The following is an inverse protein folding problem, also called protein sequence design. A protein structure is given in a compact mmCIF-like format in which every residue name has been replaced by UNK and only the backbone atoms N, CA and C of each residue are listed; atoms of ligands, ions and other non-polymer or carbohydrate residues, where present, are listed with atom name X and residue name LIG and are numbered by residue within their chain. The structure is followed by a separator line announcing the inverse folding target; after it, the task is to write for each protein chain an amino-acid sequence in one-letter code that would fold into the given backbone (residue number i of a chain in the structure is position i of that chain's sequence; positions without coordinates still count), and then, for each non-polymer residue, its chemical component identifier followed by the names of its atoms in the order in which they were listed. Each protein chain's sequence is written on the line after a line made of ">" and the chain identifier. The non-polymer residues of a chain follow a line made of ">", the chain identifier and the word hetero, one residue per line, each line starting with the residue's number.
data_IF_988121501838
#
_entry.id   IF_988121501838
#
_cell.length_a   1.000
_cell.length_b   1.000
_cell.length_c   1.000
_cell.angle_alpha   90.00
_cell.angle_beta   90.00
_cell.angle_gamma   90.00
#
_symmetry.space_group_name_H-M   'P 1'
#
loop_
_entity.id
_entity.type
_entity.pdbx_description
1 polymer ?
#
# COMPACT_ATOMS: atom_id res chain seq x y z
N UNK A 1 -72.72 32.57 40.07
CA UNK A 1 -72.57 31.94 38.92
C UNK A 1 -71.07 31.97 39.00
N UNK A 2 -70.52 30.39 39.47
CA UNK A 2 -69.47 30.03 39.41
C UNK A 2 -68.69 29.67 37.91
N UNK A 3 -67.87 30.44 37.45
CA UNK A 3 -66.95 30.27 36.41
C UNK A 3 -65.71 29.44 36.49
N UNK A 4 -65.63 27.90 36.29
CA UNK A 4 -64.52 27.35 36.10
C UNK A 4 -63.19 27.00 35.02
N UNK A 5 -62.39 27.50 35.53
CA UNK A 5 -61.30 27.17 34.22
C UNK A 5 -61.10 25.97 33.46
N UNK A 6 -61.06 25.87 32.16
CA UNK A 6 -60.75 24.77 31.29
C UNK A 6 -59.82 24.68 31.51
N UNK A 7 -58.37 23.59 31.69
CA UNK A 7 -57.12 23.45 31.50
C UNK A 7 -57.17 22.39 30.34
N UNK A 8 -56.54 23.61 29.35
CA UNK A 8 -55.78 22.94 28.19
C UNK A 8 -54.40 22.34 28.31
N UNK A 9 -54.62 20.97 28.23
CA UNK A 9 -53.34 20.28 28.41
C UNK A 9 -52.91 20.12 26.94
N UNK A 10 -51.53 20.73 26.77
CA UNK A 10 -50.57 21.28 25.63
C UNK A 10 -50.27 19.64 25.91
N UNK A 11 -49.87 18.92 25.04
CA UNK A 11 -49.06 17.75 24.50
C UNK A 11 -48.20 18.16 23.87
N UNK A 12 -46.91 18.11 24.39
CA UNK A 12 -45.70 18.54 24.28
C UNK A 12 -45.38 17.00 23.30
N UNK A 13 -45.51 16.91 21.97
CA UNK A 13 -45.02 15.40 21.33
C UNK A 13 -43.42 15.98 20.93
N UNK A 14 -42.74 15.18 21.76
CA UNK A 14 -41.06 15.55 21.45
C UNK A 14 -40.99 14.02 20.51
N UNK A 15 -40.90 14.69 19.42
CA UNK A 15 -40.27 14.06 18.27
C UNK A 15 -39.28 13.74 18.62
N UNK A 16 -38.46 12.55 19.02
CA UNK A 16 -37.29 12.12 19.11
C UNK A 16 -36.59 11.61 17.78
N UNK A 17 -36.36 13.07 17.38
CA UNK A 17 -35.18 12.46 15.83
C UNK A 17 -34.17 11.71 16.70
N UNK A 18 -34.39 10.18 16.41
CA UNK A 18 -33.19 9.20 16.47
C UNK A 18 -32.63 9.94 15.21
N UNK A 19 -31.60 10.62 15.59
CA UNK A 19 -30.34 10.05 14.37
C UNK A 19 -29.90 8.63 14.65
N UNK A 20 -30.35 7.52 13.64
CA UNK A 20 -30.31 6.85 12.77
C UNK A 20 -28.77 7.50 12.50
N UNK A 21 -27.91 7.37 12.89
CA UNK A 21 -26.23 6.79 12.96
C UNK A 21 -26.33 5.92 11.98
N UNK A 22 -26.53 5.93 10.94
CA UNK A 22 -26.01 4.62 9.92
C UNK A 22 -24.67 4.83 10.33
N UNK A 23 -24.16 4.07 11.16
CA UNK A 23 -23.14 3.59 11.08
C UNK A 23 -23.02 2.61 9.75
N UNK A 24 -22.95 3.01 8.48
CA UNK A 24 -22.38 2.23 7.13
C UNK A 24 -21.44 1.60 8.23
N UNK A 25 -21.59 -0.18 8.58
CA UNK A 25 -20.76 -0.85 8.98
C UNK A 25 -20.51 -0.80 7.51
N UNK A 26 -19.08 -1.26 7.64
CA UNK A 26 -18.32 -0.61 6.48
C UNK A 26 -18.19 -2.17 6.26
N UNK A 27 -19.17 -2.78 5.19
CA UNK A 27 -18.92 -4.01 4.94
C UNK A 27 -17.48 -4.80 4.66
N UNK A 28 -17.68 -5.88 5.38
CA UNK A 28 -16.51 -6.36 6.06
C UNK A 28 -16.08 -6.90 4.47
N UNK A 29 -15.24 -6.38 3.37
CA UNK A 29 -14.89 -6.44 2.59
C UNK A 29 -13.45 -7.88 2.65
N UNK A 30 -13.79 -8.42 1.89
CA UNK A 30 -12.92 -9.91 1.96
C UNK A 30 -12.03 -9.49 0.50
N UNK A 31 -10.82 -9.04 0.99
CA UNK A 31 -9.60 -8.56 0.36
C UNK A 31 -8.97 -9.74 -0.61
N UNK A 32 -9.31 -10.12 -1.55
CA UNK A 32 -8.85 -10.30 -3.15
C UNK A 32 -7.96 -9.69 -3.85
N UNK A 33 -7.24 -9.54 -3.16
CA UNK A 33 -5.98 -8.28 -3.78
C UNK A 33 -4.98 -9.39 -5.16
N UNK A 34 -4.23 -8.58 -5.46
CA UNK A 34 -3.28 -9.17 -7.04
C UNK A 34 -2.76 -7.96 -7.39
N UNK A 35 -1.34 -8.07 -8.03
CA UNK A 35 -0.44 -7.35 -8.71
C UNK A 35 0.26 -7.90 -9.85
N UNK A 36 0.21 -7.46 -11.01
CA UNK A 36 1.10 -7.49 -12.02
C UNK A 36 2.22 -6.53 -11.94
N UNK A 37 3.37 -6.96 -11.42
CA UNK A 37 3.85 -5.58 -10.94
C UNK A 37 4.89 -5.49 -12.46
N UNK A 38 4.74 -3.93 -12.87
CA UNK A 38 5.85 -3.04 -13.76
C UNK A 38 6.68 -2.62 -13.19
N UNK A 39 7.06 -2.85 -11.27
CA UNK A 39 8.56 -1.92 -11.15
C UNK A 39 9.87 -2.64 -11.47
N UNK A 40 9.63 -3.88 -11.88
CA UNK A 40 10.68 -4.97 -12.42
C UNK A 40 10.72 -5.02 -13.43
N UNK A 41 12.06 -5.04 -14.29
CA UNK A 41 12.63 -5.43 -15.21
C UNK A 41 12.61 -6.66 -15.30
N UNK A 42 13.36 -7.14 -17.04
CA UNK A 42 13.66 -8.78 -16.83
C UNK A 42 14.87 -9.10 -16.30
N UNK A 43 15.71 -7.86 -15.45
CA UNK A 43 17.14 -8.42 -14.30
C UNK A 43 16.78 -8.85 -13.55
N UNK A 44 16.13 -9.16 -12.59
CA UNK A 44 15.24 -9.82 -11.49
C UNK A 44 15.10 -8.83 -10.50
N UNK A 45 14.77 -9.02 -9.39
CA UNK A 45 14.71 -8.23 -8.15
C UNK A 45 16.05 -7.02 -7.82
N UNK A 46 15.62 -6.00 -7.55
CA UNK A 46 16.29 -5.15 -7.09
C UNK A 46 16.97 -4.61 -8.61
N UNK A 47 16.41 -5.40 -9.79
CA UNK A 47 16.42 -4.21 -11.30
C UNK A 47 15.33 -3.77 -11.25
N UNK A 48 15.26 -2.52 -11.06
CA UNK A 48 14.15 -1.80 -11.37
C UNK A 48 13.48 -1.57 -13.12
N UNK A 49 12.42 -1.23 -13.48
CA UNK A 49 12.25 -1.43 -14.68
C UNK A 49 12.42 0.12 -15.36
N UNK A 50 13.26 0.06 -16.27
CA UNK A 50 13.55 1.04 -17.40
C UNK A 50 12.43 1.80 -17.73
N UNK A 51 12.16 3.15 -17.89
CA UNK A 51 11.72 4.33 -18.04
C UNK A 51 10.68 4.07 -19.45
N UNK A 52 9.86 3.83 -19.44
CA UNK A 52 8.95 3.55 -20.59
C UNK A 52 8.46 1.56 -21.07
N UNK A 53 9.46 0.91 -20.07
CA UNK A 53 8.81 -0.37 -19.93
C UNK A 53 7.60 -0.63 -20.14
N UNK A 54 7.08 -1.20 -19.96
CA UNK A 54 5.23 -1.40 -19.88
C UNK A 54 4.17 -0.37 -19.83
N UNK A 55 4.75 0.38 -20.92
CA UNK A 55 4.06 1.71 -21.20
C UNK A 55 3.07 1.63 -22.09
N UNK A 56 3.16 0.71 -22.92
CA UNK A 56 1.78 0.48 -23.70
C UNK A 56 0.66 -0.84 -23.27
N UNK A 57 0.81 -0.88 -21.79
CA UNK A 57 -0.08 -1.82 -21.19
C UNK A 57 -1.43 -1.33 -20.69
N UNK A 58 -2.54 -2.13 -21.25
CA UNK A 58 -4.15 -1.92 -21.90
C UNK A 58 -4.66 -1.89 -20.37
N UNK A 59 -5.43 -1.25 -20.13
CA UNK A 59 -6.14 -1.55 -18.62
C UNK A 59 -7.13 -1.81 -18.66
N UNK A 60 -8.00 -2.06 -19.89
CA UNK A 60 -9.24 -2.85 -20.09
C UNK A 60 -9.01 -4.28 -20.38
N UNK A 61 -7.66 -5.07 -20.85
CA UNK A 61 -7.28 -6.19 -21.21
C UNK A 61 -6.77 -6.28 -19.61
N UNK A 62 -6.43 -5.35 -18.71
CA UNK A 62 -5.60 -5.89 -17.48
C UNK A 62 -6.47 -6.21 -16.63
N UNK A 63 -7.88 -5.39 -16.29
CA UNK A 63 -8.56 -5.19 -15.57
C UNK A 63 -9.41 -6.71 -15.45
N UNK A 64 -9.71 -6.68 -17.22
CA UNK A 64 -10.42 -8.31 -17.38
C UNK A 64 -9.92 -9.32 -16.79
N UNK A 65 -8.42 -9.47 -16.90
CA UNK A 65 -7.66 -10.21 -16.05
C UNK A 65 -7.94 -10.22 -14.79
N UNK A 66 -8.12 -9.59 -14.03
CA UNK A 66 -7.89 -9.54 -12.43
C UNK A 66 -9.51 -9.58 -11.67
N UNK A 67 -10.74 -9.64 -13.23
CA UNK A 67 -11.92 -9.97 -12.77
C UNK A 67 -12.11 -11.04 -13.28
N UNK A 68 -11.46 -11.92 -14.34
CA UNK A 68 -11.18 -13.37 -14.14
C UNK A 68 -10.46 -13.96 -13.59
N UNK A 69 -9.71 -13.56 -12.55
CA UNK A 69 -9.06 -14.34 -11.61
C UNK A 69 -10.20 -14.23 -10.59
N UNK A 70 -11.02 -13.23 -10.05
CA UNK A 70 -11.71 -12.98 -9.03
C UNK A 70 -11.13 -11.77 -8.18
N UNK A 71 -10.36 -11.41 -8.46
CA UNK A 71 -10.23 -9.95 -7.36
C UNK A 71 -10.84 -9.17 -7.25
N UNK A 72 -11.27 -8.33 -6.11
CA UNK A 72 -12.29 -7.15 -5.58
C UNK A 72 -11.00 -5.99 -5.41
N UNK A 73 -9.99 -5.81 -5.48
CA UNK A 73 -8.81 -4.89 -5.26
C UNK A 73 -7.80 -5.35 -6.26
N UNK A 74 -7.64 -4.35 -6.82
CA UNK A 74 -6.01 -4.04 -7.79
C UNK A 74 -4.77 -3.44 -7.37
N UNK A 75 -3.66 -4.37 -6.96
CA UNK A 75 -2.65 -3.09 -6.91
C UNK A 75 -1.88 -2.61 -7.98
N UNK A 76 -1.97 -1.23 -8.42
CA UNK A 76 -1.52 -0.56 -9.86
C UNK A 76 -0.86 0.77 -9.23
N UNK A 77 -0.31 1.12 -10.28
CA UNK A 77 0.70 2.33 -9.74
C UNK A 77 0.51 3.89 -9.80
N UNK A 78 0.62 4.27 -8.81
CA UNK A 78 0.21 6.03 -9.01
C UNK A 78 1.97 6.38 -9.42
N UNK A 79 3.12 6.32 -8.69
CA UNK A 79 4.44 6.49 -9.50
C UNK A 79 5.04 4.93 -9.05
N UNK A 80 6.18 4.38 -10.15
CA UNK A 80 7.01 3.37 -9.78
C UNK A 80 8.46 3.59 -9.33
N UNK A 81 8.80 2.32 -8.95
CA UNK A 81 10.59 2.23 -8.44
C UNK A 81 11.22 3.55 -9.41
N UNK A 82 10.89 3.16 -10.38
CA UNK A 82 11.82 4.43 -11.77
C UNK A 82 11.62 5.82 -11.25
N UNK A 83 10.57 6.00 -11.08
CA UNK A 83 9.80 7.64 -10.46
C UNK A 83 9.35 7.80 -11.32
N UNK A 84 8.20 6.90 -12.57
CA UNK A 84 7.72 7.89 -13.33
C UNK A 84 5.97 7.93 -13.13
N UNK A 85 5.08 8.13 -13.13
CA UNK A 85 3.63 8.12 -12.92
C UNK A 85 3.17 7.41 -13.98
N UNK A 86 2.21 6.69 -14.07
CA UNK A 86 1.23 5.89 -14.17
C UNK A 86 -0.39 6.78 -14.86
N UNK A 87 -0.43 7.71 -14.86
CA UNK A 87 -1.49 8.58 -15.06
C UNK A 87 -0.58 10.05 -15.48
N UNK A 88 -1.67 10.69 -16.57
CA UNK A 88 -1.42 11.88 -17.17
C UNK A 88 -1.12 13.11 -16.80
N UNK A 89 -0.56 14.10 -17.15
CA UNK A 89 -0.66 15.35 -17.07
C UNK A 89 -0.52 15.70 -15.37
N UNK A 90 0.01 15.16 -14.99
CA UNK A 90 0.67 14.98 -13.33
C UNK A 90 2.10 15.75 -13.12
N UNK A 91 1.54 16.55 -12.03
CA UNK A 91 3.19 17.05 -11.15
C UNK A 91 4.64 15.79 -11.70
N UNK A 92 4.30 14.71 -11.20
CA UNK A 92 5.52 14.05 -11.89
C UNK A 92 5.43 13.37 -13.58
N UNK A 93 6.45 13.30 -13.85
CA UNK A 93 6.94 12.94 -15.08
C UNK A 93 6.14 11.28 -15.39
N UNK A 94 5.13 11.65 -16.41
CA UNK A 94 4.43 10.07 -16.98
C UNK A 94 5.54 9.57 -17.24
N UNK A 95 5.46 7.83 -17.42
CA UNK A 95 6.18 6.71 -18.11
C UNK A 95 6.39 7.20 -19.53
N UNK A 96 7.79 7.25 -20.12
CA UNK A 96 7.89 7.53 -21.27
C UNK A 96 7.49 6.35 -22.26
N UNK A 97 6.49 7.55 -23.50
CA UNK A 97 5.93 6.44 -24.14
C UNK A 97 4.44 6.03 -23.70
N UNK A 98 3.95 6.34 -22.29
CA UNK A 98 2.50 5.73 -21.64
C UNK A 98 1.69 6.09 -22.56
N UNK A 99 1.14 4.69 -23.27
CA UNK A 99 0.14 4.74 -23.99
C UNK A 99 -1.37 5.34 -23.88
N UNK A 100 -1.58 5.10 -22.36
CA UNK A 100 -3.09 5.71 -22.12
C UNK A 100 -3.13 6.23 -20.28
N UNK A 101 -4.07 6.57 -20.09
CA UNK A 101 -3.67 7.42 -18.70
C UNK A 101 -4.25 6.36 -18.19
N UNK A 102 -3.17 5.10 -17.77
CA UNK A 102 -3.18 3.74 -17.06
C UNK A 102 -4.18 3.78 -16.35
N UNK A 103 -3.72 4.68 -14.79
CA UNK A 103 -4.02 4.20 -13.55
C UNK A 103 -5.69 5.09 -13.58
N UNK A 104 -6.01 6.22 -14.40
CA UNK A 104 -7.43 6.84 -14.02
C UNK A 104 -8.05 5.84 -14.93
N UNK A 105 -7.58 5.35 -15.97
CA UNK A 105 -8.79 4.09 -16.79
C UNK A 105 -9.06 2.85 -15.90
N UNK A 106 -7.71 2.78 -14.98
CA UNK A 106 -7.82 1.31 -14.66
C UNK A 106 -8.86 1.71 -13.35
N UNK A 107 -8.92 2.88 -12.79
CA UNK A 107 -9.89 3.31 -11.91
C UNK A 107 -11.25 3.38 -12.24
N UNK A 108 -11.41 3.72 -13.49
CA UNK A 108 -12.57 4.19 -13.92
C UNK A 108 -13.37 2.50 -14.35
N UNK A 109 -12.62 1.82 -14.92
CA UNK A 109 -13.02 0.31 -15.23
C UNK A 109 -13.43 -0.50 -14.07
N UNK A 110 -12.40 -0.15 -13.17
CA UNK A 110 -12.64 -0.92 -11.62
C UNK A 110 -14.21 -0.80 -10.72
N UNK A 111 -14.18 0.56 -11.22
CA UNK A 111 -15.89 1.17 -10.40
C UNK A 111 -16.88 0.59 -10.96
N UNK A 112 -16.35 0.07 -12.27
CA UNK A 112 -18.12 -0.34 -13.46
C UNK A 112 -18.02 -1.97 -12.60
N UNK A 113 -17.20 -2.50 -12.47
CA UNK A 113 -17.12 -4.11 -12.00
C UNK A 113 -16.76 -4.22 -10.12
N UNK A 114 -17.14 -3.29 -9.30
CA UNK A 114 -16.53 -3.39 -8.16
C UNK A 114 -15.43 -3.32 -7.65
N UNK A 115 -14.67 -3.32 -8.44
CA UNK A 115 -13.09 -3.67 -7.80
C UNK A 115 -12.62 -2.73 -7.59
N UNK A 116 -11.78 -2.17 -5.92
CA UNK A 116 -10.94 -1.06 -5.91
C UNK A 116 -9.56 -1.00 -6.37
N UNK A 117 -9.14 -0.34 -6.79
CA UNK A 117 -7.61 0.48 -7.61
C UNK A 117 -6.82 0.76 -6.82
N UNK A 118 -5.65 0.45 -6.11
CA UNK A 118 -4.86 1.54 -5.82
C UNK A 118 -3.67 2.27 -5.97
N UNK A 119 -3.18 3.24 -6.33
CA UNK A 119 -1.81 3.65 -6.94
C UNK A 119 -0.85 2.60 -5.55
N UNK A 120 0.42 2.17 -6.46
CA UNK A 120 1.27 1.76 -5.41
C UNK A 120 2.75 2.93 -5.86
N UNK A 121 2.91 3.60 -4.19
CA UNK A 121 4.16 4.25 -4.12
C UNK A 121 5.36 2.99 -3.29
N UNK A 122 6.65 3.27 -4.01
CA UNK A 122 7.60 3.33 -3.64
C UNK A 122 8.28 4.54 -2.63
N UNK A 123 8.14 4.35 -1.26
CA UNK A 123 8.48 5.46 -0.22
C UNK A 123 10.11 5.67 -0.45
N UNK A 124 10.61 4.13 -0.14
CA UNK A 124 12.41 4.44 0.22
C UNK A 124 13.04 4.57 -1.33
N UNK A 125 12.79 4.62 -2.08
CA UNK A 125 13.36 4.15 -3.37
C UNK A 125 12.57 5.26 -4.75
N UNK A 126 13.33 5.92 -5.56
CA UNK A 126 12.62 6.42 -6.62
C UNK A 126 14.12 7.21 -7.59
N UNK A 127 14.19 6.35 -8.59
CA UNK A 127 15.62 6.63 -9.53
C UNK A 127 15.65 8.25 -10.31
N UNK A 128 14.44 8.37 -10.14
CA UNK A 128 14.06 10.07 -11.12
C UNK A 128 14.27 10.99 -10.06
N UNK A 129 14.16 10.51 -9.08
CA UNK A 129 14.26 11.54 -7.87
C UNK A 129 15.77 11.62 -7.68
N UNK A 130 16.73 10.44 -7.77
CA UNK A 130 17.92 10.38 -7.30
C UNK A 130 19.00 11.09 -8.33
N UNK A 131 18.42 10.70 -9.52
CA UNK A 131 18.69 11.50 -10.92
C UNK A 131 18.97 13.05 -10.43
N UNK A 132 18.18 13.51 -10.33
CA UNK A 132 17.82 15.20 -9.72
C UNK A 132 18.24 15.85 -8.65
N UNK A 133 18.45 14.69 -7.56
CA UNK A 133 18.54 15.59 -6.47
C UNK A 133 19.60 14.07 -5.86
N UNK A 134 21.27 14.20 -6.22
CA UNK A 134 21.68 13.12 -6.44
C UNK A 134 22.91 13.59 -4.82
N UNK A 135 22.26 14.82 -4.04
CA UNK A 135 23.14 15.40 -2.93
C UNK A 135 22.26 14.84 -1.70
N UNK A 136 20.96 14.43 -2.16
CA UNK A 136 19.90 14.01 -1.02
C UNK A 136 19.82 12.85 -1.32
N UNK A 137 20.58 11.96 -1.67
CA UNK A 137 20.35 10.06 -1.51
C UNK A 137 21.59 9.40 -1.90
N UNK A 138 21.67 8.14 -1.28
CA UNK A 138 22.74 7.35 -1.55
C UNK A 138 22.89 6.88 -3.18
N UNK A 139 24.02 7.54 -3.26
CA UNK A 139 24.72 7.30 -4.66
C UNK A 139 24.85 5.78 -4.93
N UNK A 140 24.94 5.56 -5.81
CA UNK A 140 24.91 3.92 -6.43
C UNK A 140 23.88 2.93 -5.82
N UNK A 141 23.37 2.67 -4.38
CA UNK A 141 22.71 1.76 -3.93
C UNK A 141 21.39 2.26 -4.31
N UNK A 142 20.73 3.21 -4.69
CA UNK A 142 19.85 3.57 -5.58
C UNK A 142 18.34 3.43 -5.05
N UNK A 143 18.18 2.72 -3.63
CA UNK A 143 17.25 2.00 -3.70
C UNK A 143 16.55 2.61 -1.79
N UNK A 144 17.46 3.56 -1.45
CA UNK A 144 16.95 4.22 -0.17
C UNK A 144 17.34 5.72 0.29
N UNK A 145 16.31 6.12 -0.31
CA UNK A 145 15.96 7.85 -0.38
C UNK A 145 16.06 8.13 1.49
N UNK A 146 16.46 9.22 1.89
CA UNK A 146 16.86 9.58 3.60
C UNK A 146 15.54 10.71 3.51
N UNK A 147 14.53 10.12 4.62
CA UNK A 147 13.09 11.13 4.83
C UNK A 147 13.73 12.50 4.81
N UNK A 148 13.72 13.11 4.08
CA UNK A 148 14.24 14.79 4.31
C UNK A 148 12.70 15.32 4.58
N UNK A 149 12.99 17.06 4.78
CA UNK A 149 11.83 17.39 4.71
C UNK A 149 10.87 17.17 2.90
N UNK A 150 12.26 18.07 1.93
CA UNK A 150 11.98 17.77 1.03
C UNK A 150 11.71 16.90 0.03
N UNK A 151 12.20 15.88 0.65
CA UNK A 151 11.54 14.32 -0.48
C UNK A 151 10.04 14.14 0.21
N UNK A 152 9.77 14.32 1.72
CA UNK A 152 8.53 13.67 2.03
C UNK A 152 7.54 14.82 1.40
N UNK A 153 7.72 16.46 1.19
CA UNK A 153 7.31 16.94 0.49
C UNK A 153 6.46 16.72 -0.63
N UNK A 154 7.92 15.85 -1.60
CA UNK A 154 7.78 15.71 -3.06
C UNK A 154 6.76 14.53 -2.95
N UNK A 155 6.98 13.75 -2.23
CA UNK A 155 6.14 12.40 -2.13
C UNK A 155 4.65 12.48 -1.90
N UNK A 156 4.43 13.39 -0.79
CA UNK A 156 3.09 13.93 -0.33
C UNK A 156 2.85 14.53 -1.28
N UNK A 157 3.44 15.35 -2.46
CA UNK A 157 2.82 16.41 -3.39
C UNK A 157 2.10 15.51 -4.39
N UNK A 158 3.07 14.39 -4.80
CA UNK A 158 2.40 13.59 -5.91
C UNK A 158 1.48 12.46 -5.26
N UNK A 159 1.55 12.03 -4.44
CA UNK A 159 0.43 11.35 -3.65
C UNK A 159 -1.16 12.53 -3.81
N UNK A 160 -1.02 13.53 -3.53
CA UNK A 160 -1.85 14.68 -3.35
C UNK A 160 -2.94 14.68 -5.19
N UNK A 161 -1.35 14.79 -6.53
CA UNK A 161 -1.47 15.03 -7.37
C UNK A 161 -2.27 13.88 -8.19
N UNK A 162 -1.87 12.48 -7.60
CA UNK A 162 -2.60 11.28 -8.06
C UNK A 162 -3.83 11.11 -7.55
N UNK A 163 -4.11 11.30 -6.48
CA UNK A 163 -5.44 11.45 -5.94
C UNK A 163 -6.51 12.35 -6.75
N UNK A 164 -5.99 13.47 -6.70
CA UNK A 164 -6.53 14.57 -6.97
C UNK A 164 -7.32 13.71 -9.26
N UNK A 165 -6.27 13.32 -9.79
CA UNK A 165 -6.22 12.83 -11.14
C UNK A 165 -7.18 12.13 -11.58
N UNK A 166 -6.79 10.91 -10.58
CA UNK A 166 -7.54 9.50 -10.82
C UNK A 166 -8.56 9.27 -10.08
N UNK A 167 -8.98 9.97 -8.92
CA UNK A 167 -10.46 9.64 -7.76
C UNK A 167 -10.01 8.29 -7.28
N UNK A 168 -8.44 7.51 -7.39
CA UNK A 168 -8.46 6.30 -7.24
C UNK A 168 -9.00 6.23 -5.38
N UNK A 169 -9.12 5.04 -5.10
CA UNK A 169 -9.78 4.05 -4.24
C UNK A 169 -8.86 3.99 -2.51
N UNK A 170 -7.67 3.65 -3.33
CA UNK A 170 -6.66 3.87 -1.96
C UNK A 170 -5.10 4.46 -2.43
N UNK A 171 -4.31 4.38 -2.38
CA UNK A 171 -2.41 4.27 -1.85
C UNK A 171 -1.82 3.53 -1.65
N UNK A 172 -0.93 2.67 -1.95
CA UNK A 172 -0.11 1.40 -1.39
C UNK A 172 0.82 2.10 -1.23
N UNK A 173 1.96 2.09 -0.09
CA UNK A 173 2.80 2.51 0.44
C UNK A 173 4.03 1.40 0.75
N UNK A 174 4.96 0.66 0.33
CA UNK A 174 5.99 0.19 0.54
C UNK A 174 7.24 0.87 0.67
N UNK A 175 8.46 -0.16 1.33
CA UNK A 175 9.73 0.54 1.30
C UNK A 175 9.65 1.71 2.81
N UNK A 176 8.53 1.88 3.45
CA UNK A 176 8.11 3.04 3.93
C UNK A 176 9.37 3.02 5.82
N UNK A 177 10.49 3.11 4.69
CA UNK A 177 12.18 2.69 5.76
C UNK A 177 12.56 4.04 5.59
N UNK A 178 13.07 5.06 6.53
CA UNK A 178 14.59 5.32 6.43
C UNK A 178 15.59 4.66 6.63
N UNK A 179 16.47 5.08 5.65
CA UNK A 179 17.80 4.37 5.79
C UNK A 179 18.91 4.46 7.01
N UNK A 180 19.31 2.82 7.18
CA UNK A 180 19.65 2.55 9.08
C UNK A 180 19.57 1.26 9.46
N UNK A 181 20.16 0.93 10.04
CA UNK A 181 20.29 -0.29 10.73
C UNK A 181 20.98 -1.91 10.07
N UNK A 182 21.35 -1.60 8.58
CA UNK A 182 22.13 -2.26 7.87
C UNK A 182 22.14 -3.95 7.81
N UNK A 183 20.87 -3.63 7.34
CA UNK A 183 19.94 -5.07 6.99
C UNK A 183 19.11 -4.98 5.48
N UNK A 184 19.19 -5.59 4.48
CA UNK A 184 18.64 -5.78 3.99
C UNK A 184 17.09 -5.83 3.50
N UNK A 185 16.65 -4.91 2.81
CA UNK A 185 17.07 -4.01 2.14
C UNK A 185 17.23 -2.59 2.61
N UNK A 186 17.59 -2.18 4.39
CA UNK A 186 17.76 -1.07 4.63
C UNK A 186 19.51 -0.67 4.57
N UNK A 187 20.10 -0.12 3.83
CA UNK A 187 21.80 -0.08 3.99
C UNK A 187 22.13 0.65 5.52
N UNK A 188 23.19 0.54 6.06
CA UNK A 188 23.65 1.27 7.43
C UNK A 188 23.45 3.11 6.91
N UNK A 189 22.92 3.79 7.92
CA UNK A 189 23.48 4.93 7.66
C UNK A 189 24.62 5.75 7.45
N UNK A 190 24.45 6.47 6.65
CA UNK A 190 26.26 7.12 5.75
C UNK A 190 26.58 8.42 6.44
N UNK A 191 25.36 9.00 6.91
CA UNK A 191 25.37 10.30 7.82
C UNK A 191 25.80 11.65 6.49
N UNK A 192 25.41 11.21 5.18
CA UNK A 192 25.67 12.49 4.30
C UNK A 192 24.72 14.22 5.08
N UNK A 193 25.27 14.66 4.03
CA UNK A 193 25.20 15.72 4.76
C UNK A 193 23.30 16.35 4.58
N UNK A 194 22.84 15.94 4.19
CA UNK A 194 21.31 15.80 4.30
C UNK A 194 20.81 15.22 5.38
N UNK A 195 21.33 14.15 5.90
CA UNK A 195 20.94 13.93 7.00
C UNK A 195 21.68 14.20 8.28
N UNK A 196 22.67 14.95 8.25
CA UNK A 196 22.81 15.65 9.00
C UNK A 196 22.06 16.73 10.10
N UNK A 197 21.60 17.61 8.65
CA UNK A 197 20.66 18.42 8.67
C UNK A 197 19.00 17.83 9.15
N UNK A 198 19.22 16.65 8.58
CA UNK A 198 17.63 16.32 8.78
C UNK A 198 17.78 15.61 10.46
N UNK A 199 19.04 14.97 10.83
CA UNK A 199 19.35 14.97 11.99
C UNK A 199 18.91 16.24 13.31
N UNK A 200 19.21 17.11 12.91
CA UNK A 200 19.10 18.41 14.02
C UNK A 200 17.46 19.16 13.80
N UNK A 201 17.14 18.28 12.69
CA UNK A 201 15.97 19.26 12.82
C UNK A 201 14.90 18.14 13.72
N UNK A 202 15.14 16.88 13.31
CA UNK A 202 14.15 15.82 14.14
C UNK A 202 14.87 15.78 15.59
N UNK A 203 15.92 16.37 15.89
CA UNK A 203 16.40 16.01 17.50
C UNK A 203 16.59 16.80 18.13
N UNK A 204 16.61 18.20 17.44
CA UNK A 204 16.43 19.24 17.97
C UNK A 204 17.72 19.83 18.63
N UNK A 205 19.25 19.05 18.29
CA UNK A 205 20.28 19.13 18.42
C UNK A 205 21.57 19.04 17.24
N UNK A 206 22.38 19.84 17.72
CA UNK A 206 23.49 19.54 16.55
C UNK A 206 24.23 18.19 16.11
N UNK A 207 24.23 17.65 15.02
CA UNK A 207 24.82 16.32 14.60
C UNK A 207 26.04 16.27 15.68
N UNK A 208 26.07 14.91 16.61
CA UNK A 208 27.05 14.90 17.19
C UNK A 208 28.66 14.70 16.63
N UNK A 209 28.79 14.17 15.09
CA UNK A 209 29.60 13.16 14.97
C UNK A 209 29.73 11.52 15.08
N UNK A 210 29.86 10.92 13.51
CA UNK A 210 29.36 9.69 13.58
C UNK A 210 29.54 8.99 14.74
N UNK A 211 30.75 9.10 15.19
CA UNK A 211 31.33 8.01 16.47
C UNK A 211 30.85 8.47 17.46
N UNK A 212 29.59 9.37 17.72
CA UNK A 212 29.01 9.30 19.04
C UNK A 212 27.45 9.26 18.98
N UNK A 213 27.38 8.73 17.90
CA UNK A 213 26.08 7.88 17.67
C UNK A 213 26.01 6.27 17.89
N UNK A 214 25.31 6.32 18.71
CA UNK A 214 25.01 5.20 19.55
C UNK A 214 23.82 4.26 18.51
N UNK A 215 23.13 2.88 18.95
CA UNK A 215 22.44 2.46 18.10
C UNK A 215 21.13 2.52 18.56
N UNK A 216 20.78 3.04 20.17
CA UNK A 216 19.38 3.29 20.51
C UNK A 216 19.26 5.43 19.91
N UNK A 217 20.42 6.66 19.96
CA UNK A 217 19.74 7.42 18.83
C UNK A 217 20.10 7.30 17.26
N UNK A 218 20.56 5.81 16.53
CA UNK A 218 20.40 5.82 15.75
C UNK A 218 18.75 5.85 14.99
N UNK A 219 18.25 4.97 16.59
CA UNK A 219 16.89 4.00 16.22
C UNK A 219 15.84 5.32 16.49
N UNK A 220 16.54 6.34 17.55
CA UNK A 220 15.04 7.44 17.33
C UNK A 220 14.97 8.05 16.84
N UNK A 221 16.58 8.64 16.21
CA UNK A 221 16.50 9.55 14.49
C UNK A 221 15.31 8.85 13.27
N UNK A 222 15.68 7.28 13.07
CA UNK A 222 15.06 6.93 12.00
C UNK A 222 13.69 6.38 12.65
N UNK A 223 13.09 6.56 13.75
CA UNK A 223 11.45 6.61 14.19
C UNK A 223 10.70 7.80 14.19
N UNK A 224 11.67 9.04 14.10
CA UNK A 224 11.20 10.62 13.63
C UNK A 224 10.99 10.70 12.40
N UNK A 225 11.96 10.53 11.49
CA UNK A 225 11.79 10.70 10.14
C UNK A 225 10.77 9.57 9.64
N UNK A 226 10.34 8.54 10.33
CA UNK A 226 9.17 7.62 9.86
C UNK A 226 7.79 8.49 10.03
N UNK A 227 7.97 9.01 11.70
CA UNK A 227 6.59 9.07 12.10
C UNK A 227 6.32 10.67 11.38
N UNK A 228 7.34 11.21 11.01
CA UNK A 228 7.02 12.57 10.08
C UNK A 228 6.91 12.55 8.93
N UNK A 229 7.25 11.45 8.11
CA UNK A 229 6.59 10.60 6.43
C UNK A 229 5.24 10.37 6.68
N UNK A 230 5.21 9.58 7.64
CA UNK A 230 3.53 9.18 7.85
C UNK A 230 2.94 10.42 8.07
N UNK A 231 2.95 10.85 9.30
CA UNK A 231 2.12 12.49 9.69
C UNK A 231 1.84 13.18 8.36
N UNK A 232 2.76 13.33 7.47
CA UNK A 232 2.48 14.25 6.48
C UNK A 232 1.50 13.49 5.01
N UNK A 233 2.48 12.61 5.08
CA UNK A 233 1.22 11.66 3.83
C UNK A 233 0.05 11.37 4.31
N UNK A 234 0.10 10.72 5.99
CA UNK A 234 -1.91 10.65 6.28
C UNK A 234 -2.46 11.95 5.91
N UNK A 235 -1.71 12.73 6.46
CA UNK A 235 -3.02 14.06 6.10
C UNK A 235 -3.43 14.77 4.96
N UNK A 236 -1.70 14.71 4.35
CA UNK A 236 -2.43 15.15 2.83
C UNK A 236 -3.56 13.94 2.48
N UNK A 237 -3.56 12.84 2.21
CA UNK A 237 -4.14 11.58 1.77
C UNK A 237 -5.58 11.88 2.41
N UNK A 238 -5.84 12.20 3.99
CA UNK A 238 -7.01 12.14 3.92
C UNK A 238 -7.80 13.57 3.80
N UNK A 239 -6.63 14.67 3.49
CA UNK A 239 -7.24 15.99 3.19
C UNK A 239 -7.45 16.43 2.04
N UNK A 240 -7.44 15.46 0.88
CA UNK A 240 -7.54 15.06 -0.35
C UNK A 240 -8.95 14.26 -0.54
N UNK A 241 -8.70 13.23 0.08
CA UNK A 241 -10.01 12.19 -0.23
C UNK A 241 -10.27 11.86 1.27
N UNK A 242 -10.98 12.07 2.22
CA UNK A 242 -11.29 11.63 3.24
C UNK A 242 -11.69 9.66 3.27
N UNK A 243 -11.93 9.20 2.41
CA UNK A 243 -12.00 7.89 1.71
C UNK A 243 -11.16 7.29 1.70
N UNK A 244 -10.18 7.87 1.27
CA UNK A 244 -8.81 7.13 0.41
C UNK A 244 -8.40 6.07 1.23
N UNK A 245 -8.28 4.90 0.93
CA UNK A 245 -7.44 3.98 1.81
C UNK A 245 -6.07 3.82 2.04
N UNK A 246 -5.54 3.63 3.08
CA UNK A 246 -4.30 3.78 3.35
C UNK A 246 -3.14 2.69 3.48
N UNK A 247 -2.65 1.98 2.77
CA UNK A 247 -2.40 -0.43 2.44
C UNK A 247 -0.85 0.40 2.63
N UNK A 248 -0.39 0.13 4.04
CA UNK A 248 1.19 -0.03 4.18
C UNK A 248 1.27 -1.34 4.05
N UNK A 249 2.38 -1.76 3.33
CA UNK A 249 3.29 -3.16 2.98
C UNK A 249 4.40 -3.66 4.34
N UNK A 250 4.91 -3.82 4.66
CA UNK A 250 6.12 -4.55 5.36
C UNK A 250 6.77 -5.86 5.61
N UNK A 251 7.38 -5.82 5.52
CA UNK A 251 8.56 -7.26 5.33
C UNK A 251 8.45 -7.44 6.67
N UNK A 252 8.84 -6.35 7.63
CA UNK A 252 8.70 -7.15 8.89
C UNK A 252 7.95 -5.96 9.82
N UNK A 253 6.97 -6.39 10.35
CA UNK A 253 5.90 -5.47 11.10
C UNK A 253 6.59 -5.37 12.37
N UNK A 254 7.73 -6.14 13.13
CA UNK A 254 7.83 -6.31 13.89
C UNK A 254 9.23 -5.83 14.15
N UNK A 255 9.39 -4.94 13.50
CA UNK A 255 10.88 -4.11 13.61
C UNK A 255 10.95 -3.14 14.15
N UNK A 256 12.10 -2.61 14.77
CA UNK A 256 12.22 -1.65 15.86
C UNK A 256 11.65 -0.47 15.42
N UNK A 257 12.13 -0.38 14.00
CA UNK A 257 12.04 0.80 13.36
C UNK A 257 10.42 1.15 13.62
N UNK A 258 9.36 0.21 13.96
CA UNK A 258 7.77 0.52 13.44
C UNK A 258 7.25 0.75 15.25
N UNK A 259 8.14 -0.73 15.85
CA UNK A 259 7.61 -0.15 17.66
C UNK A 259 7.26 1.30 18.20
N UNK A 260 6.14 1.22 18.37
CA UNK A 260 5.42 2.62 19.25
C UNK A 260 5.38 3.62 17.82
N UNK A 261 5.71 3.20 17.03
CA UNK A 261 5.09 4.20 15.82
C UNK A 261 3.49 4.39 15.80
N UNK A 262 2.76 5.40 15.21
CA UNK A 262 1.44 5.92 15.14
C UNK A 262 0.86 5.28 13.93
N UNK A 263 1.94 5.30 13.07
CA UNK A 263 1.49 4.61 11.84
C UNK A 263 0.75 3.26 11.44
N UNK A 264 1.17 2.43 12.89
CA UNK A 264 0.60 0.52 12.63
C UNK A 264 -0.43 1.28 13.29
N UNK A 265 -1.16 2.06 14.34
CA UNK A 265 -2.70 2.12 14.67
C UNK A 265 -3.64 2.66 13.85
N UNK A 266 -2.81 3.70 12.87
CA UNK A 266 -3.24 4.91 12.04
C UNK A 266 -3.71 4.81 11.06
N UNK A 267 -3.06 3.02 9.97
CA UNK A 267 -3.06 2.70 9.00
C UNK A 267 -4.53 1.87 8.61
N UNK A 268 -4.59 2.31 7.68
CA UNK A 268 -5.93 1.31 7.03
C UNK A 268 -6.03 0.20 6.33
N UNK A 269 -5.23 -0.17 6.08
CA UNK A 269 -4.84 -2.11 5.80
C UNK A 269 -3.01 -1.97 5.96
N UNK A 270 -2.97 -2.82 6.83
CA UNK A 270 -1.20 -3.45 6.76
C UNK A 270 -1.09 -4.81 6.34
N UNK A 271 -0.70 -4.97 5.29
CA UNK A 271 -0.05 -6.78 4.82
C UNK A 271 1.51 -6.62 5.52
N UNK A 272 1.81 -7.95 5.25
CA UNK A 272 2.78 -8.71 6.18
C UNK A 272 3.56 -9.03 4.66
N UNK A 273 4.12 -8.91 4.08
CA UNK A 273 4.79 -9.23 2.91
C UNK A 273 5.90 -10.51 3.02
N UNK A 274 6.58 -10.99 4.36
CA UNK A 274 6.66 -11.69 4.49
C UNK A 274 5.56 -13.47 4.16
N UNK A 275 4.73 -13.17 4.29
CA UNK A 275 3.59 -14.28 4.06
C UNK A 275 3.14 -15.11 4.70
N UNK A 276 3.72 -15.39 6.71
CA UNK A 276 3.74 -16.39 7.31
C UNK A 276 2.38 -16.14 8.16
N UNK A 277 1.67 -16.83 8.56
CA UNK A 277 0.41 -16.49 9.00
C UNK A 277 0.87 -16.11 11.04
N UNK A 278 1.53 -16.59 11.31
CA UNK A 278 2.11 -16.60 12.92
C UNK A 278 2.60 -15.26 12.82
N UNK A 279 3.13 -14.09 12.20
CA UNK A 279 3.74 -13.18 12.31
C UNK A 279 2.27 -11.97 11.76
N UNK A 280 1.84 -12.79 11.04
CA UNK A 280 0.25 -11.54 10.16
C UNK A 280 -0.85 -12.14 11.91
N UNK A 281 -0.91 -12.88 12.37
CA UNK A 281 -1.78 -13.15 12.94
C UNK A 281 -1.05 -11.75 14.46
N UNK A 282 0.37 -12.18 15.02
CA UNK A 282 0.49 -10.99 15.83
C UNK A 282 0.71 -9.59 15.58
N UNK A 283 0.75 -9.32 14.33
CA UNK A 283 0.25 -7.93 14.02
C UNK A 283 -0.71 -7.20 14.09
N UNK A 284 -1.98 -8.17 14.59
CA UNK A 284 -3.30 -8.03 15.18
C UNK A 284 -3.44 -6.96 16.96
N UNK A 285 -1.92 -7.43 17.73
CA UNK A 285 -1.82 -6.86 18.87
C UNK A 285 -1.01 -5.05 18.48
N UNK A 286 -0.48 -5.35 17.30
CA UNK A 286 0.17 -4.13 16.95
C UNK A 286 -0.52 -2.85 16.29
N UNK A 287 -1.61 -3.40 15.48
CA UNK A 287 -2.58 -2.34 15.02
C UNK A 287 -3.81 -1.54 15.02
N UNK A 288 -4.19 -0.63 14.68
CA UNK A 288 -5.77 -0.24 15.34
C UNK A 288 -7.00 -1.56 15.19
N UNK A 289 -7.84 -1.63 15.44
CA UNK A 289 -8.96 -2.52 15.60
C UNK A 289 -9.64 -2.64 14.43
N UNK A 290 -9.46 -1.53 13.78
CA UNK A 290 -10.16 -1.39 12.07
C UNK A 290 -9.30 -1.89 11.31
N UNK A 291 -8.05 -1.81 11.81
CA UNK A 291 -7.08 -1.84 10.54
C UNK A 291 -7.27 -3.48 9.96
N UNK A 292 -7.59 -3.49 8.66
CA UNK A 292 -7.43 -5.07 8.07
C UNK A 292 -6.38 -5.30 8.05
N UNK A 293 -6.05 -6.87 8.09
CA UNK A 293 -4.85 -7.02 7.79
C UNK A 293 -4.57 -8.44 6.67
N UNK A 294 -3.44 -8.06 6.01
CA UNK A 294 -3.60 -9.07 4.36
C UNK A 294 -2.20 -9.81 4.67
N UNK A 295 -2.06 -10.84 4.07
CA UNK A 295 -0.70 -12.08 3.79
C UNK A 295 -0.75 -12.06 2.10
N UNK A 296 1.06 -12.01 1.88
CA UNK A 296 1.57 -12.12 0.76
C UNK A 296 1.53 -13.59 0.33
N UNK A 297 0.84 -13.97 -0.74
CA UNK A 297 1.28 -15.13 -1.16
C UNK A 297 2.15 -14.66 -2.54
N UNK A 298 3.50 -14.78 -2.82
CA UNK A 298 4.33 -14.79 -3.71
C UNK A 298 5.38 -15.65 -3.68
N UNK A 299 6.76 -15.74 -4.92
CA UNK A 299 7.14 -16.86 -4.72
C UNK A 299 8.71 -16.42 -4.03
N UNK A 300 8.65 -15.20 -3.67
CA UNK A 300 10.19 -14.89 -3.18
C UNK A 300 9.98 -14.86 -1.48
N UNK A 301 8.62 -15.29 -1.27
CA UNK A 301 8.51 -15.01 0.37
C UNK A 301 8.57 -16.78 0.95
N UNK A 302 8.35 -17.70 -0.16
CA UNK A 302 8.55 -19.58 -0.13
C UNK A 302 7.06 -19.80 0.70
N UNK A 303 5.80 -19.31 0.79
CA UNK A 303 5.01 -19.76 1.75
C UNK A 303 4.35 -21.18 0.55
N UNK A 304 4.26 -21.92 1.48
CA UNK A 304 3.25 -23.01 0.71
C UNK A 304 1.91 -22.10 0.60
N UNK A 305 0.93 -22.28 -0.44
CA UNK A 305 -0.53 -21.84 -0.68
C UNK A 305 -1.63 -22.79 0.18
N UNK A 306 -1.17 -23.70 0.49
CA UNK A 306 -1.79 -25.11 0.75
C UNK A 306 -2.08 -24.58 2.41
N UNK A 307 -1.09 -24.22 2.93
CA UNK A 307 -1.60 -23.93 4.52
C UNK A 307 -2.04 -22.37 4.50
N UNK A 308 -0.69 -21.18 3.95
CA UNK A 308 -1.32 -19.97 4.06
C UNK A 308 -2.60 -19.70 3.76
N UNK A 309 -3.35 -20.07 2.59
CA UNK A 309 -4.64 -19.71 2.29
C UNK A 309 -5.75 -20.02 3.41
N UNK A 310 -5.83 -21.70 4.22
CA UNK A 310 -6.86 -21.71 4.90
C UNK A 310 -6.74 -21.00 6.20
N UNK A 311 -4.94 -21.24 6.31
CA UNK A 311 -5.00 -20.46 7.73
C UNK A 311 -5.40 -18.36 7.90
N UNK A 312 -5.21 -17.98 6.59
CA UNK A 312 -5.52 -16.74 6.37
C UNK A 312 -7.40 -16.34 6.38
N UNK A 313 -8.38 -17.21 5.69
CA UNK A 313 -9.21 -17.51 5.72
C UNK A 313 -9.84 -17.71 7.17
N UNK A 314 -9.59 -18.66 8.19
CA UNK A 314 -9.68 -18.43 9.47
C UNK A 314 -9.25 -17.49 10.56
N UNK A 315 -8.23 -16.73 9.96
CA UNK A 315 -7.87 -15.93 10.88
C UNK A 315 -8.58 -14.02 10.53
N UNK A 316 -9.38 -14.62 9.58
CA UNK A 316 -10.05 -13.56 9.04
C UNK A 316 -9.01 -12.38 8.09
N UNK A 317 -7.54 -12.86 7.58
CA UNK A 317 -7.18 -11.94 6.93
C UNK A 317 -7.33 -12.07 5.38
N UNK A 318 -6.60 -11.01 4.21
CA UNK A 318 -7.05 -10.53 3.37
C UNK A 318 -5.97 -11.35 2.53
N UNK A 319 -6.15 -11.96 1.32
CA UNK A 319 -5.02 -12.35 0.49
C UNK A 319 -4.62 -11.49 -0.45
N UNK A 320 -3.41 -11.51 -0.80
CA UNK A 320 -2.77 -10.91 -1.76
C UNK A 320 -1.84 -11.96 -2.65
N UNK A 321 -1.85 -11.80 -4.31
CA UNK A 321 -0.92 -12.16 -4.98
C UNK A 321 0.01 -11.41 -5.50
N UNK A 322 1.10 -11.64 -6.33
CA UNK A 322 2.37 -10.99 -6.98
C UNK A 322 2.83 -11.45 -7.78
N UNK A 323 2.77 -11.33 -9.32
CA UNK A 323 3.84 -11.60 -10.18
C UNK A 323 4.44 -10.92 -11.24
N UNK A 324 5.47 -10.61 -11.98
CA UNK A 324 5.64 -10.30 -12.84
C UNK A 324 5.00 -10.87 -13.97
N UNK A 325 5.06 -9.27 -15.01
CA UNK A 325 4.54 -9.64 -16.42
C UNK A 325 5.63 -11.14 -17.06
N UNK A 326 4.74 -11.51 -17.94
CA UNK A 326 5.52 -13.03 -18.50
C UNK A 326 4.85 -13.10 -20.52
N UNK A 327 3.95 -12.28 -20.92
CA UNK A 327 3.36 -11.91 -22.50
C UNK A 327 3.66 -10.71 -21.98
N UNK A 328 4.93 -9.99 -22.72
CA UNK A 328 4.34 -8.69 -22.83
C UNK A 328 4.44 -8.01 -21.34
N UNK A 329 3.30 -6.88 -21.27
CA UNK A 329 2.98 -6.41 -19.92
C UNK A 329 1.61 -7.45 -19.28
N UNK A 330 2.02 -8.51 -20.11
CA UNK A 330 0.20 -8.94 -19.28
C UNK A 330 0.89 -10.85 -19.09
N UNK A 331 -0.36 -11.49 -18.65
CA UNK A 331 -0.34 -13.08 -18.00
C UNK A 331 -0.54 -13.32 -18.76
N UNK A 332 -0.73 -15.22 -18.85
CA UNK A 332 -1.35 -16.42 -19.30
C UNK A 332 -3.08 -15.65 -18.95
N UNK A 333 -4.00 -16.49 -20.25
CA UNK A 333 -5.25 -16.04 -19.72
C UNK A 333 -5.20 -17.29 -17.99
N UNK A 334 -6.45 -16.56 -17.49
CA UNK A 334 -6.68 -17.48 -16.41
C UNK A 334 -7.25 -18.62 -16.14
N UNK A 335 -7.66 -18.92 -17.58
CA UNK A 335 -8.49 -20.40 -17.94
C UNK A 335 -6.88 -21.37 -17.92
N UNK A 336 -5.97 -20.61 -18.24
CA UNK A 336 -4.65 -21.43 -18.52
C UNK A 336 -3.95 -21.77 -17.19
N UNK A 337 -4.01 -21.45 -16.01
CA UNK A 337 -4.05 -21.34 -14.61
C UNK A 337 -4.88 -22.56 -14.04
N UNK A 338 -6.64 -22.26 -14.39
CA UNK A 338 -7.67 -23.35 -14.31
C UNK A 338 -7.23 -24.48 -14.77
N UNK A 339 -7.15 -25.14 -15.68
CA UNK A 339 -7.25 -25.95 -16.44
C UNK A 339 -5.79 -26.86 -16.34
N UNK A 340 -4.71 -26.17 -15.68
CA UNK A 340 -3.45 -27.44 -15.25
C UNK A 340 -3.51 -27.74 -13.55
N UNK A 341 -2.95 -28.92 -13.00
CA UNK A 341 -3.16 -29.21 -11.37
C UNK A 341 -2.25 -28.29 -11.35
N UNK A 342 -2.68 -27.58 -9.91
CA UNK A 342 -1.37 -27.33 -8.89
C UNK A 342 -0.53 -27.20 -8.70
N UNK A 343 0.33 -28.58 -8.67
CA UNK A 343 1.14 -29.47 -8.42
C UNK A 343 1.99 -29.63 -9.88
N UNK A 344 1.41 -29.59 -11.03
CA UNK A 344 2.08 -29.25 -12.48
C UNK A 344 2.64 -27.99 -12.48
N UNK A 345 2.51 -26.57 -11.95
CA UNK A 345 2.80 -25.50 -11.80
C UNK A 345 4.29 -24.96 -10.93
N UNK A 346 4.74 -23.82 -11.11
CA UNK A 346 5.75 -23.79 -9.83
C UNK A 346 5.69 -22.15 -9.74
N UNK A 347 6.43 -21.81 -8.71
CA UNK A 347 6.01 -20.09 -8.54
C UNK A 347 5.55 -19.46 -8.43
N UNK A 348 5.20 -18.52 -8.94
CA UNK A 348 3.80 -17.43 -9.09
C UNK A 348 3.02 -17.97 -9.83
N UNK A 349 3.31 -19.00 -11.02
CA UNK A 349 2.17 -19.79 -11.57
C UNK A 349 1.34 -20.77 -10.62
N UNK A 350 1.81 -21.47 -9.66
CA UNK A 350 1.44 -22.53 -8.89
C UNK A 350 0.35 -21.30 -7.86
N UNK A 351 1.24 -20.18 -7.46
CA UNK A 351 0.44 -19.22 -6.56
C UNK A 351 -0.82 -18.54 -7.05
N UNK A 352 -0.88 -17.99 -8.74
CA UNK A 352 -2.25 -18.01 -9.20
C UNK A 352 -2.64 -18.74 -9.42
N UNK A 353 -2.35 -20.22 -9.74
CA UNK A 353 -3.54 -21.52 -9.93
C UNK A 353 -4.16 -21.23 -8.50
N UNK A 354 -3.92 -21.28 -7.59
CA UNK A 354 -4.31 -21.28 -6.47
C UNK A 354 -5.51 -20.22 -6.09
N UNK A 355 -5.11 -19.14 -6.23
CA UNK A 355 -5.86 -17.88 -6.00
C UNK A 355 -7.30 -17.56 -6.57
N UNK A 356 -7.07 -18.59 -8.53
CA UNK A 356 -7.66 -17.98 -9.27
C UNK A 356 -9.13 -19.26 -8.86
N UNK A 357 -8.70 -20.39 -8.13
CA UNK A 357 -9.46 -21.12 -7.72
C UNK A 357 -10.56 -20.73 -6.25
N UNK A 358 -9.79 -19.61 -5.69
CA UNK A 358 -10.05 -19.46 -4.30
C UNK A 358 -11.03 -18.17 -4.53
N UNK A 359 -10.53 -17.40 -5.16
CA UNK A 359 -11.15 -16.26 -5.54
C UNK A 359 -12.62 -16.18 -6.06
N UNK A 360 -12.47 -17.48 -7.19
CA UNK A 360 -13.97 -17.72 -7.63
C UNK A 360 -14.82 -18.52 -6.72
N UNK A 361 -14.50 -19.35 -6.47
CA UNK A 361 -15.56 -20.23 -5.47
C UNK A 361 -15.65 -20.29 -4.37
N UNK A 362 -14.91 -19.61 -3.62
CA UNK A 362 -15.05 -18.96 -2.41
C UNK A 362 -14.89 -17.77 -2.09
N UNK A 363 -16.21 -17.07 -2.15
CA UNK A 363 -16.36 -15.66 -0.84
C UNK A 363 -15.48 -16.61 0.42
N UNK A 364 -14.82 -15.41 0.55
CA UNK A 364 -14.29 -14.99 1.69
C UNK A 364 -15.00 -14.22 2.61
N UNK A 365 -15.80 -15.20 2.97
CA UNK A 365 -17.19 -14.10 4.12
C UNK A 365 -16.70 -14.71 5.20
N UNK A 366 -16.59 -13.70 5.87
CA UNK A 366 -15.65 -13.36 7.07
C UNK A 366 -17.08 -12.90 8.15
N UNK A 367 -18.48 -12.71 7.45
CA UNK A 367 -19.58 -12.65 8.54
C UNK A 367 -20.19 -13.96 9.01
N UNK A 368 -20.22 -15.07 8.20
CA UNK A 368 -20.59 -16.26 9.10
C UNK A 368 -19.79 -16.72 9.94
N UNK A 369 -20.26 -16.77 11.14
CA UNK A 369 -19.54 -17.24 12.57
C UNK A 369 -19.53 -18.46 12.61
#
# INVERSE_FOLDING_TARGET
>A
MKKSPVLIFTTLVILLNGCNSNSQKSEDMNIKAFNIDYNWGPGGVHGFAKPGLWADANPDTLMKWYEDLGCNVVHSFGVSCNGYAWYKNGIVPEQPGLKYDFLTEMVKIGRKKNIKVFGYYCVGANNKWEEDHPDLCYKMDGQQIPFTTQYVDYISGSIEDAIKKTDMDGIMLDWFYNPGGGRDPLPPLRWIPCEQEMYQELMSQSFPGKDKITPEIELDFRRKAIDRAWKQIREVTKKTKKDCIIWLTAYDVNSKEYAGSAMLKEVDWLMNEAGDIASTAAMRGLVGNETRLITCLANWNKQNPAEVVPAAIKERVGLYGFTKPVIGPMMQPVEYYLSHSVDSLKGDERNIAVLARIYNNFPLDYTKK
#
